data_IF_131172263201
#
_entry.id   IF_131172263201
#
_cell.length_a   1.000
_cell.length_b   1.000
_cell.length_c   1.000
_cell.angle_alpha   90.00
_cell.angle_beta   90.00
_cell.angle_gamma   90.00
#
_symmetry.space_group_name_H-M   'P 1'
#
loop_
_entity.id
_entity.type
_entity.pdbx_description
1 polymer ?
#
# COMPACT_ATOMS: atom_id res chain seq x y z
N UNK A 1 6.41 -3.89 3.21
CA UNK A 1 5.67 -4.87 4.44
C UNK A 1 6.09 -4.96 5.72
N UNK A 2 6.05 -5.30 6.93
CA UNK A 2 6.30 -5.59 8.17
C UNK A 2 5.48 -6.58 8.51
N UNK A 3 6.29 -7.98 8.96
CA UNK A 3 5.61 -9.00 9.47
C UNK A 3 6.09 -9.29 10.95
N UNK A 4 4.87 -9.46 12.12
CA UNK A 4 5.07 -9.38 13.64
C UNK A 4 4.16 -10.07 14.00
N UNK A 5 4.99 -11.30 14.86
CA UNK A 5 5.00 -11.93 15.76
C UNK A 5 5.02 -12.17 17.31
N UNK A 6 4.95 -11.73 18.38
CA UNK A 6 5.74 -11.91 19.77
C UNK A 6 6.74 -11.25 19.79
N UNK A 7 6.77 -10.17 19.50
CA UNK A 7 7.94 -9.08 19.60
C UNK A 7 8.80 -9.11 18.20
N UNK A 8 8.87 -10.14 17.28
CA UNK A 8 10.04 -10.83 16.34
C UNK A 8 9.16 -9.62 15.03
N UNK A 9 10.17 -9.02 14.73
CA UNK A 9 9.48 -8.38 13.30
C UNK A 9 10.17 -8.56 11.97
N UNK A 10 9.96 -8.99 10.52
CA UNK A 10 10.56 -9.32 9.92
C UNK A 10 9.79 -8.19 8.43
N UNK A 11 11.22 -7.44 7.88
CA UNK A 11 10.24 -6.90 6.68
C UNK A 11 10.31 -7.30 5.47
N UNK A 12 9.39 -7.16 4.70
CA UNK A 12 9.04 -7.86 3.55
C UNK A 12 8.74 -6.95 2.49
N UNK A 13 9.94 -6.68 1.08
CA UNK A 13 9.35 -5.85 0.35
C UNK A 13 8.30 -6.26 -0.27
N UNK A 14 7.75 -5.14 -1.09
CA UNK A 14 6.65 -5.75 -1.92
C UNK A 14 6.89 -5.00 -3.01
N UNK A 15 6.25 -5.32 -4.32
CA UNK A 15 5.61 -6.51 -4.74
C UNK A 15 6.30 -7.83 -4.12
N UNK A 16 5.50 -8.73 -3.91
CA UNK A 16 6.12 -10.11 -2.99
C UNK A 16 5.09 -11.22 -3.59
N UNK A 17 5.37 -12.69 -3.64
CA UNK A 17 4.70 -13.64 -3.66
C UNK A 17 4.74 -14.33 -2.25
N UNK A 18 3.73 -15.70 -2.10
CA UNK A 18 3.34 -16.17 -0.80
C UNK A 18 4.65 -16.83 0.06
N UNK A 19 5.24 -17.51 -0.68
CA UNK A 19 6.39 -18.29 -1.01
C UNK A 19 7.20 -17.51 0.00
N UNK A 20 7.64 -15.94 -0.29
CA UNK A 20 8.29 -15.24 0.83
C UNK A 20 7.45 -14.82 2.22
N UNK A 21 6.25 -15.06 2.20
CA UNK A 21 5.33 -14.43 3.14
C UNK A 21 5.95 -16.17 4.01
N UNK A 22 5.94 -17.48 3.73
CA UNK A 22 5.60 -18.20 4.59
C UNK A 22 7.22 -18.66 4.93
N UNK A 23 8.18 -17.85 4.44
CA UNK A 23 9.36 -17.91 5.08
C UNK A 23 9.35 -16.88 6.36
N UNK A 24 8.98 -15.90 5.90
CA UNK A 24 8.94 -14.62 6.90
C UNK A 24 7.97 -15.38 8.31
N UNK A 25 6.71 -15.84 8.09
CA UNK A 25 6.24 -16.32 9.15
C UNK A 25 7.41 -17.58 9.89
N UNK A 26 8.25 -18.53 9.37
CA UNK A 26 9.19 -19.35 10.13
C UNK A 26 9.94 -18.16 10.64
N UNK A 27 10.60 -17.23 9.89
CA UNK A 27 11.88 -16.73 10.78
C UNK A 27 11.10 -16.25 12.07
N UNK A 28 9.72 -15.81 12.31
CA UNK A 28 9.29 -15.24 13.45
C UNK A 28 8.48 -15.89 14.59
N UNK A 29 8.66 -17.59 13.90
CA UNK A 29 8.44 -18.13 14.81
C UNK A 29 6.92 -18.06 14.73
N UNK A 30 6.21 -17.95 13.42
CA UNK A 30 4.43 -17.81 13.88
C UNK A 30 3.54 -19.21 13.28
N UNK A 31 3.24 -19.82 13.75
CA UNK A 31 2.73 -21.41 13.62
C UNK A 31 1.67 -21.33 12.65
N UNK A 32 0.84 -20.48 13.04
CA UNK A 32 -0.20 -20.10 12.77
C UNK A 32 -0.33 -18.80 11.93
N UNK A 33 -1.24 -18.63 10.65
CA UNK A 33 -1.34 -17.30 10.14
C UNK A 33 -1.96 -16.49 10.59
N UNK A 34 -3.00 -16.76 11.61
CA UNK A 34 -3.54 -15.76 12.86
C UNK A 34 -2.99 -15.00 14.12
N UNK A 35 -1.68 -15.74 13.89
CA UNK A 35 -0.62 -15.16 14.83
C UNK A 35 0.00 -13.98 14.77
N UNK A 36 -0.02 -13.72 12.78
CA UNK A 36 0.96 -12.90 12.20
C UNK A 36 0.26 -11.61 12.28
N UNK A 37 0.64 -10.32 12.66
CA UNK A 37 0.27 -9.01 12.61
C UNK A 37 1.05 -8.58 11.15
N UNK A 38 0.43 -7.76 10.33
CA UNK A 38 1.00 -7.28 9.48
C UNK A 38 1.35 -5.38 9.50
N UNK A 39 1.72 -4.79 9.25
CA UNK A 39 2.15 -3.37 9.23
C UNK A 39 3.05 -2.58 7.96
N UNK A 40 1.96 -2.21 7.58
CA UNK A 40 2.26 -1.63 6.17
C UNK A 40 3.19 -0.17 6.22
N UNK A 41 4.24 0.39 5.77
CA UNK A 41 4.90 1.33 6.33
C UNK A 41 5.57 2.15 5.04
N UNK A 42 5.18 2.72 4.27
CA UNK A 42 5.58 3.80 3.63
C UNK A 42 7.47 4.04 3.60
N UNK A 43 8.34 4.50 2.83
CA UNK A 43 9.60 5.08 3.30
C UNK A 43 9.56 6.26 4.39
N UNK A 44 8.48 7.17 4.02
CA UNK A 44 8.58 8.49 4.80
C UNK A 44 7.36 8.80 5.61
N UNK A 45 6.60 7.69 5.38
CA UNK A 45 4.73 8.13 6.14
C UNK A 45 4.08 7.09 6.54
N UNK A 46 3.25 7.28 7.58
CA UNK A 46 1.95 6.37 7.92
C UNK A 46 1.97 5.17 8.10
N UNK A 47 2.50 4.77 9.74
CA UNK A 47 2.04 3.43 9.61
C UNK A 47 0.20 3.16 9.54
N UNK A 48 0.24 2.49 8.01
CA UNK A 48 -1.28 2.43 7.62
C UNK A 48 -2.21 1.67 8.66
N UNK A 49 -1.93 0.97 9.06
CA UNK A 49 -2.41 0.37 10.33
C UNK A 49 -1.57 -1.11 10.15
N UNK A 50 -2.17 -1.90 11.35
CA UNK A 50 -2.00 -3.23 11.86
C UNK A 50 -3.41 -4.15 11.05
N UNK A 51 -3.04 -4.77 10.45
CA UNK A 51 -3.62 -6.00 9.61
C UNK A 51 -3.57 -7.44 10.08
N UNK A 52 -4.10 -8.29 10.23
CA UNK A 52 -4.37 -9.89 10.53
C UNK A 52 -3.51 -10.54 9.35
N UNK A 53 -2.87 -11.10 9.31
CA UNK A 53 -2.32 -11.89 7.79
C UNK A 53 -3.80 -12.71 6.97
N UNK A 54 -4.02 -13.33 7.63
CA UNK A 54 -5.13 -14.32 7.40
C UNK A 54 -6.29 -13.65 6.77
N UNK A 55 -6.78 -12.29 7.11
CA UNK A 55 -7.21 -11.30 6.31
C UNK A 55 -6.99 -10.51 4.82
N UNK A 56 -5.18 -10.79 4.29
CA UNK A 56 -4.76 -10.04 3.60
C UNK A 56 -5.44 -10.62 2.17
N UNK A 57 -5.21 -9.53 1.68
CA UNK A 57 -5.16 -9.54 0.06
C UNK A 57 -4.29 -9.94 -0.06
N UNK A 58 -3.28 -10.48 -0.99
CA UNK A 58 -2.09 -10.72 -1.42
C UNK A 58 -2.08 -9.33 -2.36
N UNK A 59 -2.61 -9.91 -3.58
CA UNK A 59 -3.13 -8.87 -4.84
C UNK A 59 -3.03 -7.40 -4.68
N UNK A 60 -3.66 -7.48 -3.71
CA UNK A 60 -4.49 -6.09 -3.62
C UNK A 60 -2.71 -4.77 -3.00
N UNK A 61 -2.43 -5.97 -1.89
CA UNK A 61 -1.15 -5.13 -1.51
C UNK A 61 -0.12 -5.14 -3.01
N UNK A 62 0.17 -6.04 -3.51
CA UNK A 62 1.58 -5.48 -4.72
C UNK A 62 0.81 -4.71 -5.44
N UNK A 63 -0.41 -4.47 -5.84
CA UNK A 63 -1.41 -3.46 -6.55
C UNK A 63 -0.82 -2.24 -5.93
N UNK A 64 -1.33 -2.27 -4.59
CA UNK A 64 -1.13 -0.92 -3.62
C UNK A 64 0.49 -0.66 -4.01
N UNK A 65 1.20 -1.35 -3.61
CA UNK A 65 2.86 -1.09 -3.63
C UNK A 65 3.01 -0.42 -5.23
N UNK A 66 2.39 -1.39 -5.63
CA UNK A 66 3.25 -0.81 -7.65
C UNK A 66 2.31 0.61 -8.00
N UNK A 67 1.32 1.01 -7.46
CA UNK A 67 0.61 2.40 -7.48
C UNK A 67 1.31 3.22 -6.73
N UNK A 68 2.01 3.22 -5.80
CA UNK A 68 2.61 4.02 -4.80
C UNK A 68 4.00 4.20 -5.69
N UNK A 69 5.15 3.20 -6.03
CA UNK A 69 6.18 3.37 -6.95
C UNK A 69 5.76 4.31 -7.95
N UNK A 70 5.10 4.18 -8.60
CA UNK A 70 5.02 5.04 -9.75
C UNK A 70 4.13 6.50 -9.54
N UNK A 71 4.24 6.74 -8.46
CA UNK A 71 3.84 7.93 -7.95
C UNK A 71 4.63 9.05 -7.69
N UNK A 72 4.57 10.43 -8.05
CA UNK A 72 5.40 11.82 -7.61
C UNK A 72 5.36 11.93 -6.49
N UNK A 73 5.89 12.65 -5.68
CA UNK A 73 6.08 13.65 -3.97
C UNK A 73 4.81 14.07 -4.14
N UNK A 74 4.17 14.55 -5.44
CA UNK A 74 3.05 15.93 -5.10
C UNK A 74 1.87 15.15 -5.07
N UNK A 75 1.60 13.67 -5.73
CA UNK A 75 0.65 12.79 -5.54
C UNK A 75 0.72 11.95 -4.43
N UNK A 76 1.70 11.98 -3.58
CA UNK A 76 1.72 11.37 -2.35
C UNK A 76 0.88 12.07 -1.28
N UNK A 77 1.61 13.41 -0.96
CA UNK A 77 1.00 14.62 -0.36
C UNK A 77 -0.86 14.38 -0.01
N UNK A 78 -1.15 14.49 -1.29
CA UNK A 78 -2.38 14.70 -1.43
C UNK A 78 -3.13 13.34 -1.49
N UNK A 79 -2.47 12.41 -1.39
CA UNK A 79 -3.30 10.67 -1.00
C UNK A 79 -3.56 10.95 0.32
N UNK A 80 -1.82 11.25 1.14
CA UNK A 80 -2.13 11.23 2.33
C UNK A 80 -2.60 12.22 3.12
N UNK A 81 -3.17 13.65 2.47
CA UNK A 81 -4.13 14.06 3.26
C UNK A 81 -5.77 13.78 3.13
N UNK A 82 -6.17 13.04 1.79
CA UNK A 82 -7.32 12.46 1.97
C UNK A 82 -7.55 11.32 2.90
N UNK A 83 -6.23 9.99 3.34
CA UNK A 83 -6.46 9.07 4.12
C UNK A 83 -7.20 9.99 5.24
N UNK A 84 -5.87 10.93 5.78
CA UNK A 84 -6.26 12.18 7.07
C UNK A 84 -7.76 12.01 7.75
N UNK A 85 -8.35 12.73 6.56
CA UNK A 85 -9.59 13.19 6.54
C UNK A 85 -10.57 12.10 6.60
N UNK A 86 -10.45 11.32 5.86
CA UNK A 86 -11.66 10.00 5.76
C UNK A 86 -11.67 8.98 7.05
N UNK A 87 -10.77 8.94 7.87
CA UNK A 87 -11.20 8.37 9.27
C UNK A 87 -11.37 7.04 8.83
N UNK A 88 -10.23 6.36 8.93
CA UNK A 88 -10.23 4.56 8.12
C UNK A 88 -11.03 3.93 8.38
N UNK A 89 -11.77 3.11 7.38
CA UNK A 89 -12.75 2.09 7.58
C UNK A 89 -11.98 0.75 7.09
N UNK A 90 -13.47 -0.28 7.13
CA UNK A 90 -12.47 -1.90 6.93
C UNK A 90 -12.21 -2.20 5.61
N UNK A 91 -12.60 -1.42 4.77
CA UNK A 91 -12.07 -1.13 3.02
C UNK A 91 -11.16 -0.95 2.53
N UNK A 92 -10.14 -0.18 3.71
CA UNK A 92 -8.95 0.34 3.52
C UNK A 92 -7.89 0.25 2.17
N UNK A 93 -7.89 -1.10 2.07
CA UNK A 93 -7.09 -1.32 1.23
C UNK A 93 -7.49 -0.91 -0.32
N UNK A 94 -8.70 -1.41 -0.53
CA UNK A 94 -9.41 -1.29 -1.86
C UNK A 94 -9.62 0.25 -2.32
N UNK A 95 -10.25 0.91 -1.10
CA UNK A 95 -10.42 2.49 -1.27
C UNK A 95 -9.07 3.31 -1.54
N UNK A 96 -7.98 2.82 -0.98
CA UNK A 96 -6.78 3.55 -1.38
C UNK A 96 -6.14 3.22 -2.78
N UNK A 97 -6.25 1.81 -3.29
CA UNK A 97 -6.20 1.41 -4.84
C UNK A 97 -6.81 2.31 -5.63
N UNK A 98 -7.86 2.30 -5.42
CA UNK A 98 -8.48 3.32 -6.44
C UNK A 98 -8.59 4.74 -5.96
N UNK A 99 -8.50 5.22 -4.88
CA UNK A 99 -8.28 6.72 -4.79
C UNK A 99 -6.71 6.69 -5.41
N UNK A 100 -5.71 5.93 -5.25
CA UNK A 100 -4.52 5.95 -6.41
C UNK A 100 -4.45 5.88 -7.62
N UNK A 101 -5.60 5.23 -8.09
CA UNK A 101 -5.99 5.19 -9.66
C UNK A 101 -6.55 6.53 -10.10
N UNK A 102 -7.59 7.08 -9.49
CA UNK A 102 -8.01 8.41 -9.57
C UNK A 102 -7.14 9.12 -9.90
N UNK A 103 -6.08 9.10 -8.73
CA UNK A 103 -5.25 10.28 -8.82
C UNK A 103 -4.04 10.32 -9.78
N UNK A 104 -4.22 9.08 -10.27
CA UNK A 104 -2.71 9.05 -11.46
C UNK A 104 -3.60 9.26 -13.10
N UNK A 105 -5.27 8.99 -13.36
CA UNK A 105 -5.81 9.07 -14.35
C UNK A 105 -6.11 10.70 -14.11
N UNK A 106 -6.48 11.39 -13.30
CA UNK A 106 -6.56 12.68 -13.31
C UNK A 106 -5.26 13.40 -14.10
N UNK A 107 -4.03 12.83 -12.98
CA UNK A 107 -3.04 13.88 -13.71
C UNK A 107 -2.76 13.48 -15.24
N UNK A 108 -2.70 12.12 -15.80
CA UNK A 108 -2.41 11.63 -16.63
C UNK A 108 -2.94 12.49 -17.82
N UNK A 109 -5.04 12.96 -17.62
CA UNK A 109 -6.05 13.64 -18.17
C UNK A 109 -5.36 15.44 -18.39
N UNK A 110 -4.90 15.60 -17.65
CA UNK A 110 -4.37 17.27 -17.25
C UNK A 110 -2.97 17.64 -18.20
N UNK A 111 -2.35 16.49 -18.08
CA UNK A 111 -1.05 16.80 -18.93
C UNK A 111 -1.70 16.37 -20.67
N UNK A 112 -2.27 15.77 -20.60
CA UNK A 112 -2.76 15.41 -22.42
C UNK A 112 -3.87 17.12 -22.53
N UNK A 113 -4.62 17.31 -21.64
CA UNK A 113 -5.43 18.48 -22.06
C UNK A 113 -4.34 19.47 -21.99
N UNK A 114 -3.33 20.08 -21.23
CA UNK A 114 -2.46 20.68 -21.09
C UNK A 114 -1.86 20.82 -22.12
N UNK A 115 -1.37 19.60 -22.85
CA UNK A 115 -0.59 19.81 -24.29
C UNK A 115 -1.34 20.09 -25.55
N UNK A 116 -2.51 20.41 -25.37
CA UNK A 116 -3.71 20.60 -26.42
C UNK A 116 -3.79 22.00 -26.85
N UNK A 117 -3.09 22.68 -26.26
CA UNK A 117 -3.72 24.52 -26.37
C UNK A 117 -2.20 24.70 -26.91
N UNK A 118 -1.25 24.50 -27.67
CA UNK A 118 -0.48 25.29 -28.40
C UNK A 118 -0.46 25.01 -29.60
N UNK A 119 -1.35 25.19 -30.59
CA UNK A 119 -1.17 25.78 -31.81
C UNK A 119 -1.34 26.97 -32.25
N UNK A 120 -0.56 27.84 -32.54
CA UNK A 120 -0.18 29.02 -32.98
C UNK A 120 -1.33 29.76 -33.53
#
# INVERSE_FOLDING_TARGET
MELTNNRRTVRIPLPTVEENIVRAQRCIGADQVEQCLIKLKAPDYVIFKEYQLDTMNLSLLNRLAGEIQKMESEAEEELLSIIGECGYLVDDLEFICRTLEHIRINKAQIECNGQMRLKI
#
